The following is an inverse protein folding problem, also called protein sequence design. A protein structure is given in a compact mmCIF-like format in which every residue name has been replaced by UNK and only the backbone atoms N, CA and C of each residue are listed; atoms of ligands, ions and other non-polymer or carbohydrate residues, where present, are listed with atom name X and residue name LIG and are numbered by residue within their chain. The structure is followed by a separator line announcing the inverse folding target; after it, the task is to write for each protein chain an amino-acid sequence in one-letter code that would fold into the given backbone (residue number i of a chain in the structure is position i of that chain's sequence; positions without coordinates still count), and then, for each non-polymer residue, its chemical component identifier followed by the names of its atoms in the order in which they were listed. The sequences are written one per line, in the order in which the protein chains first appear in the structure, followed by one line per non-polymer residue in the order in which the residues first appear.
data_IF_332771932006
#
_entry.id   IF_332771932006
#
_cell.length_a   1.000
_cell.length_b   1.000
_cell.length_c   1.000
_cell.angle_alpha   90.00
_cell.angle_beta   90.00
_cell.angle_gamma   90.00
#
_symmetry.space_group_name_H-M   'P 1'
#
loop_
_entity.id
_entity.type
_entity.pdbx_description
1 polymer ?
#
# COMPACT_ATOMS: atom_id res chain seq x y z
N UNK A 1 -6.81 38.00 -41.85
CA UNK A 1 -7.24 37.98 -40.66
C UNK A 1 -6.26 37.35 -39.86
N UNK A 2 -5.40 38.06 -39.29
CA UNK A 2 -4.23 37.85 -38.69
C UNK A 2 -4.62 37.34 -37.04
N UNK A 3 -5.01 36.44 -36.27
CA UNK A 3 -4.41 36.21 -34.78
C UNK A 3 -3.87 35.90 -34.05
N UNK A 4 -3.21 36.45 -33.63
CA UNK A 4 -1.72 35.84 -32.45
C UNK A 4 -2.26 35.01 -31.85
N UNK A 5 -1.06 34.08 -31.26
CA UNK A 5 -1.11 33.17 -30.51
C UNK A 5 -0.47 33.36 -29.59
N UNK A 6 -0.56 34.40 -28.88
CA UNK A 6 0.81 33.85 -27.12
C UNK A 6 1.00 32.75 -27.01
N UNK A 7 2.06 32.35 -26.89
CA UNK A 7 2.79 31.07 -25.98
C UNK A 7 2.93 31.11 -24.62
N UNK A 8 2.29 31.08 -23.67
CA UNK A 8 3.20 31.33 -22.53
C UNK A 8 4.46 30.63 -22.17
N UNK A 9 5.09 31.24 -21.33
CA UNK A 9 6.31 30.34 -21.31
C UNK A 9 6.20 29.43 -19.97
N UNK A 10 6.23 27.88 -20.25
CA UNK A 10 6.66 26.85 -19.26
C UNK A 10 7.23 27.22 -17.79
N UNK A 11 6.70 27.62 -16.87
CA UNK A 11 7.46 27.27 -15.68
C UNK A 11 8.63 26.36 -15.62
N UNK A 12 9.89 26.82 -15.63
CA UNK A 12 10.55 25.38 -15.59
C UNK A 12 10.15 24.32 -14.74
N UNK A 13 9.97 23.23 -15.10
CA UNK A 13 9.88 22.48 -13.93
C UNK A 13 11.18 22.28 -13.69
N UNK A 14 11.62 22.03 -12.28
CA UNK A 14 12.85 21.52 -11.95
C UNK A 14 12.92 20.33 -12.30
N UNK A 15 14.18 19.24 -12.45
CA UNK A 15 13.71 17.85 -12.73
C UNK A 15 13.40 17.52 -11.06
N UNK A 16 12.58 16.83 -11.36
CA UNK A 16 11.51 15.89 -10.34
C UNK A 16 12.63 14.88 -10.19
N UNK A 17 13.78 14.62 -9.09
CA UNK A 17 14.55 13.49 -8.94
C UNK A 17 13.68 12.46 -8.65
N UNK A 18 14.29 11.32 -9.66
CA UNK A 18 13.61 10.01 -9.80
C UNK A 18 13.89 9.79 -8.17
N UNK A 19 12.76 9.17 -7.08
CA UNK A 19 13.42 8.38 -5.98
C UNK A 19 14.31 6.93 -6.48
N UNK A 20 15.53 7.49 -6.16
CA UNK A 20 16.06 6.26 -6.28
C UNK A 20 16.43 5.03 -5.45
N UNK A 21 16.22 3.94 -5.54
CA UNK A 21 16.17 2.92 -5.29
C UNK A 21 16.32 2.56 -3.97
N UNK A 22 17.04 3.31 -3.09
CA UNK A 22 17.32 3.54 -2.24
C UNK A 22 16.39 4.22 -1.03
N UNK A 23 15.85 5.71 -1.45
CA UNK A 23 15.20 5.86 -0.99
C UNK A 23 13.60 5.83 -0.89
N UNK A 24 13.25 5.21 -1.74
CA UNK A 24 12.09 4.53 -2.30
C UNK A 24 11.96 3.16 -1.09
N UNK A 25 13.14 2.47 -0.64
CA UNK A 25 13.31 1.52 0.24
C UNK A 25 13.36 2.44 1.79
N UNK A 26 13.43 3.06 2.15
CA UNK A 26 14.00 4.11 3.29
C UNK A 26 12.34 4.16 3.03
N UNK A 27 11.46 4.60 2.55
CA UNK A 27 10.38 5.25 3.04
C UNK A 27 9.49 4.41 2.98
N UNK A 28 9.34 3.10 2.19
CA UNK A 28 8.75 1.23 2.46
C UNK A 28 8.39 1.01 3.99
N UNK A 29 10.16 0.87 4.48
CA UNK A 29 10.80 0.42 5.88
C UNK A 29 9.44 0.95 6.79
N UNK A 30 9.60 2.81 6.75
CA UNK A 30 9.08 3.52 7.27
C UNK A 30 7.57 3.62 7.45
N UNK A 31 7.15 3.54 6.64
CA UNK A 31 5.66 3.17 6.62
C UNK A 31 5.11 2.02 7.10
N UNK A 32 5.48 0.66 6.65
CA UNK A 32 6.24 -0.44 7.18
C UNK A 32 5.97 -0.83 9.48
N UNK A 33 7.10 0.05 9.85
CA UNK A 33 7.40 0.44 10.81
C UNK A 33 6.36 1.22 11.86
N UNK A 34 5.65 2.15 10.87
CA UNK A 34 4.84 2.85 11.29
C UNK A 34 3.30 2.13 11.47
N UNK A 35 3.15 1.27 10.64
CA UNK A 35 2.54 0.22 10.60
C UNK A 35 1.99 -0.36 11.99
N UNK A 36 3.44 -1.49 11.83
CA UNK A 36 3.75 -2.53 13.11
C UNK A 36 3.30 -1.31 14.49
N UNK A 37 3.86 -0.14 14.66
CA UNK A 37 3.64 1.17 16.24
C UNK A 37 2.57 1.22 16.07
N UNK A 38 1.55 1.60 15.03
CA UNK A 38 0.30 1.60 15.86
C UNK A 38 -0.97 0.34 15.66
N UNK A 39 -0.20 -0.85 15.17
CA UNK A 39 -1.53 -1.56 15.32
C UNK A 39 -0.97 -3.18 16.23
N UNK A 40 -1.63 -3.72 16.83
CA UNK A 40 -1.27 -4.85 17.84
C UNK A 40 -1.06 -5.98 16.74
N UNK A 41 -0.33 -6.94 17.61
CA UNK A 41 -0.13 -8.52 17.08
C UNK A 41 0.12 -8.32 15.17
N UNK A 42 0.85 -7.68 14.71
CA UNK A 42 1.30 -7.75 13.74
C UNK A 42 2.12 -8.66 13.11
N UNK A 43 1.54 -9.18 11.48
CA UNK A 43 2.29 -10.86 11.43
C UNK A 43 2.35 -9.97 9.73
N UNK A 44 3.77 -10.66 9.62
CA UNK A 44 4.33 -10.19 8.09
C UNK A 44 4.19 -11.36 6.90
N UNK A 45 3.42 -11.72 6.15
CA UNK A 45 3.42 -12.36 4.84
C UNK A 45 3.62 -11.75 3.42
N UNK A 46 4.60 -13.08 3.01
CA UNK A 46 5.67 -12.83 1.88
C UNK A 46 5.08 -13.33 0.73
N UNK A 47 4.67 -12.46 -0.44
CA UNK A 47 4.14 -12.97 -1.64
C UNK A 47 5.62 -13.00 -2.74
N UNK A 48 6.14 -14.13 -2.49
CA UNK A 48 7.45 -13.98 -3.55
C UNK A 48 7.44 -13.80 -5.17
N UNK A 49 7.94 -13.58 -6.11
CA UNK A 49 7.87 -13.06 -7.10
C UNK A 49 7.35 -13.97 -7.85
N UNK A 50 6.25 -13.73 -8.96
CA UNK A 50 5.96 -14.91 -10.00
C UNK A 50 6.30 -13.97 -11.62
N UNK A 51 6.16 -15.02 -12.53
CA UNK A 51 6.44 -14.02 -13.66
C UNK A 51 6.69 -13.10 -14.20
N UNK A 52 5.10 -12.68 -13.41
CA UNK A 52 3.79 -11.45 -14.08
C UNK A 52 3.98 -10.29 -12.79
N UNK A 53 4.57 -11.24 -11.27
CA UNK A 53 4.09 -10.09 -10.45
C UNK A 53 5.63 -9.94 -9.58
N UNK A 54 6.22 -8.38 -9.60
CA UNK A 54 7.44 -8.43 -8.13
C UNK A 54 6.81 -8.74 -6.96
N UNK A 55 7.87 -9.03 -6.28
CA UNK A 55 7.76 -9.81 -4.50
C UNK A 55 6.88 -8.62 -3.81
N UNK A 56 6.40 -8.67 -3.00
CA UNK A 56 5.49 -8.07 -2.25
C UNK A 56 5.63 -8.84 -0.68
N UNK A 57 5.58 -7.78 0.63
CA UNK A 57 5.12 -8.24 1.94
C UNK A 57 4.08 -7.06 2.20
N UNK A 58 3.22 -8.51 3.15
CA UNK A 58 1.31 -7.67 3.37
C UNK A 58 1.87 -7.77 4.46
N UNK A 59 1.52 -6.56 5.63
CA UNK A 59 1.11 -7.06 6.63
C UNK A 59 -0.27 -6.72 7.30
N UNK A 60 -0.38 -7.71 7.99
CA UNK A 60 -1.61 -8.09 8.85
C UNK A 60 -1.42 -7.83 10.40
N UNK A 61 -2.94 -6.72 10.32
CA UNK A 61 -3.23 -6.82 12.41
C UNK A 61 -3.85 -7.83 13.35
N UNK A 62 -3.87 -7.83 13.61
CA UNK A 62 -4.58 -8.96 14.56
C UNK A 62 -6.69 -8.75 14.01
N UNK A 63 -7.03 -7.35 13.59
CA UNK A 63 -8.23 -7.12 13.69
C UNK A 63 -8.87 -7.47 12.22
N UNK A 64 -6.98 -7.76 11.74
CA UNK A 64 -7.08 -7.68 9.93
C UNK A 64 -7.23 -6.58 9.29
N UNK A 65 -6.96 -5.64 9.92
CA UNK A 65 -6.30 -4.34 9.23
C UNK A 65 -4.73 -4.87 8.57
N UNK A 66 -4.89 -4.29 6.77
CA UNK A 66 -3.48 -4.66 6.31
C UNK A 66 -3.28 -3.76 5.45
N UNK A 67 -1.85 -3.89 5.01
CA UNK A 67 -1.41 -3.32 4.26
C UNK A 67 -0.39 -3.99 3.22
N UNK A 68 0.20 -3.70 2.31
CA UNK A 68 1.12 -4.51 1.01
C UNK A 68 2.26 -3.09 0.11
N UNK A 69 3.31 -3.84 0.54
CA UNK A 69 4.44 -2.95 -0.41
C UNK A 69 5.04 -4.24 -1.39
N UNK A 70 5.48 -3.29 -2.31
CA UNK A 70 6.86 -4.25 -2.84
C UNK A 70 8.05 -4.32 -2.48
N UNK A 71 8.63 -5.35 -2.67
CA UNK A 71 10.11 -4.75 -2.62
C UNK A 71 10.86 -6.16 -3.65
N UNK A 72 12.12 -5.96 -3.24
CA UNK A 72 13.25 -6.29 -4.63
C UNK A 72 13.25 -7.64 -4.43
N UNK A 73 13.09 -8.76 -3.16
CA UNK A 73 12.69 -9.89 -3.46
C UNK A 73 12.70 -10.74 -2.15
N UNK A 74 11.79 -11.67 -2.38
CA UNK A 74 11.14 -12.24 -0.58
C UNK A 74 12.19 -12.53 0.60
N UNK A 75 13.69 -12.81 0.01
CA UNK A 75 15.09 -12.43 1.41
C UNK A 75 14.83 -11.01 2.06
N UNK A 76 14.62 -10.10 0.93
CA UNK A 76 14.28 -8.34 1.84
C UNK A 76 13.15 -8.54 2.66
N UNK A 77 12.05 -8.93 1.89
CA UNK A 77 10.78 -9.20 2.63
C UNK A 77 10.92 -9.23 4.45
N UNK A 78 11.88 -10.61 4.18
CA UNK A 78 11.45 -11.45 5.47
C UNK A 78 13.15 -10.69 6.19
N UNK A 79 14.02 -10.11 5.93
CA UNK A 79 14.72 -9.46 6.40
C UNK A 79 14.16 -7.84 7.20
N UNK A 80 13.33 -7.10 6.18
CA UNK A 80 12.49 -6.10 7.14
C UNK A 80 11.11 -6.92 8.15
N UNK A 81 10.90 -7.60 7.97
CA UNK A 81 10.12 -8.73 9.07
C UNK A 81 11.11 -8.65 10.57
N UNK A 82 11.80 -8.92 9.92
CA UNK A 82 13.00 -9.59 11.32
C UNK A 82 13.15 -8.10 11.93
N UNK A 83 13.87 -6.95 11.35
CA UNK A 83 13.94 -6.00 11.78
C UNK A 83 12.82 -5.63 12.51
N UNK A 84 11.44 -5.31 12.03
CA UNK A 84 10.44 -4.99 12.73
C UNK A 84 10.04 -5.93 13.91
N UNK A 85 11.00 -6.99 14.33
CA UNK A 85 10.23 -7.75 14.81
C UNK A 85 8.97 -8.75 15.14
N UNK A 86 8.58 -8.99 13.92
CA UNK A 86 7.40 -9.50 13.94
C UNK A 86 7.60 -10.97 12.87
N UNK A 87 6.35 -11.58 13.62
CA UNK A 87 6.56 -12.83 12.29
C UNK A 87 6.16 -12.94 11.12
N UNK A 88 7.21 -13.85 10.77
CA UNK A 88 7.11 -13.63 9.10
C UNK A 88 6.68 -15.12 8.51
N UNK A 89 5.84 -15.01 7.31
CA UNK A 89 5.44 -16.51 6.73
C UNK A 89 5.56 -16.45 4.90
N UNK A 90 5.97 -17.50 4.28
CA UNK A 90 5.41 -17.48 2.90
C UNK A 90 3.92 -17.91 2.40
N UNK A 91 3.19 -17.37 2.19
CA UNK A 91 1.92 -16.73 1.21
C UNK A 91 1.64 -18.10 0.85
N UNK A 92 2.74 -18.83 0.33
CA UNK A 92 2.05 -19.84 -0.60
C UNK A 92 2.06 -21.56 0.10
N UNK A 93 2.87 -21.19 1.68
CA UNK A 93 2.60 -22.18 2.47
C UNK A 93 1.57 -22.07 3.43
N UNK A 94 1.51 -20.65 4.08
CA UNK A 94 0.06 -20.49 4.80
C UNK A 94 -1.15 -19.94 4.42
N UNK A 95 -1.15 -19.18 2.98
CA UNK A 95 -2.46 -18.95 2.46
C UNK A 95 -2.58 -17.60 3.06
N UNK A 96 -3.70 -16.67 2.59
CA UNK A 96 -3.95 -15.85 3.36
C UNK A 96 -4.73 -16.48 4.07
N UNK A 97 -4.16 -15.14 5.56
CA UNK A 97 -5.25 -15.28 6.61
C UNK A 97 -6.53 -14.68 6.54
N UNK A 98 -7.94 -15.71 7.55
CA UNK A 98 -8.81 -15.16 7.17
C UNK A 98 -9.25 -14.07 7.60
N UNK A 99 -8.84 -13.24 8.61
CA UNK A 99 -9.03 -12.14 9.67
C UNK A 99 -8.74 -10.82 8.57
N UNK A 100 -8.14 -11.20 7.64
CA UNK A 100 -7.81 -10.26 6.49
C UNK A 100 -8.72 -10.49 5.39
N UNK A 101 -9.11 -11.42 4.72
CA UNK A 101 -10.56 -11.59 3.86
C UNK A 101 -11.73 -10.87 4.51
N UNK A 102 -11.96 -10.84 6.05
CA UNK A 102 -13.07 -10.01 6.73
C UNK A 102 -13.23 -9.24 6.66
N UNK A 103 -11.98 -8.65 6.95
CA UNK A 103 -11.69 -6.94 7.27
C UNK A 103 -11.84 -6.65 5.81
N UNK A 104 -11.28 -7.10 4.92
CA UNK A 104 -11.49 -6.48 3.23
C UNK A 104 -13.06 -6.78 3.08
N UNK A 105 -13.92 -7.63 3.50
CA UNK A 105 -15.13 -7.43 2.62
C UNK A 105 -15.89 -7.01 4.16
N UNK A 106 -15.83 -6.60 5.13
CA UNK A 106 -16.66 -5.11 6.01
C UNK A 106 -15.87 -3.85 5.52
N UNK A 107 -14.66 -3.67 4.67
CA UNK A 107 -14.28 -2.19 4.57
C UNK A 107 -15.35 -1.84 3.22
N UNK A 108 -15.33 -3.04 2.01
CA UNK A 108 -15.81 -2.72 1.05
C UNK A 108 -17.25 -2.61 0.98
N UNK A 109 -17.86 -3.11 1.79
CA UNK A 109 -19.24 -3.17 2.62
C UNK A 109 -19.61 -2.14 3.16
N UNK A 110 -18.56 -1.09 4.12
CA UNK A 110 -18.66 0.23 4.63
C UNK A 110 -18.29 0.79 3.16
N UNK A 111 -17.68 1.21 2.46
CA UNK A 111 -17.72 2.38 1.37
C UNK A 111 -18.50 1.54 0.22
N UNK A 112 -19.15 1.04 0.07
CA UNK A 112 -20.89 0.90 -0.92
C UNK A 112 -21.56 1.79 0.14
N UNK A 113 -22.15 1.06 1.23
CA UNK A 113 -23.32 1.98 2.11
C UNK A 113 -22.54 3.54 2.29
N UNK A 114 -21.05 3.66 2.62
CA UNK A 114 -20.99 5.40 2.45
C UNK A 114 -20.94 6.32 0.70
N UNK A 115 -20.79 5.20 -0.23
CA UNK A 115 -21.26 5.99 -1.64
C UNK A 115 -22.82 5.87 -1.99
N UNK A 116 -23.54 5.14 -1.16
CA UNK A 116 -24.71 5.34 -1.63
C UNK A 116 -25.87 6.29 -0.46
N UNK A 117 -25.06 6.99 0.02
CA UNK A 117 -26.11 8.01 0.45
C UNK A 117 -26.42 8.92 -0.80
N UNK A 118 -27.99 8.45 -0.72
CA UNK A 118 -28.59 9.72 -1.83
C UNK A 118 -28.08 10.74 -1.73
N UNK A 119 -27.82 11.95 -2.65
CA UNK A 119 -27.97 13.34 -2.73
C UNK A 119 -29.29 14.01 -2.31
N UNK A 120 -29.03 14.44 -0.47
CA UNK A 120 -30.21 15.35 0.21
C UNK A 120 -30.78 16.34 -1.24
N UNK A 121 -32.29 15.55 -1.34
CA UNK A 121 -33.14 16.97 -2.08
C UNK A 121 -32.28 18.00 -1.55
N UNK A 122 -32.59 19.16 -2.00
CA UNK A 122 -32.37 20.30 -1.12
C UNK A 122 -34.38 20.76 -1.60
N UNK A 123 -34.55 20.51 -0.12
CA UNK A 123 -36.37 20.86 -0.46
C UNK A 123 -37.06 22.07 -0.46
N UNK A 124 -37.68 22.67 -1.25
CA UNK A 124 -38.93 23.37 -1.39
C UNK A 124 -38.37 25.12 -1.48
#
# INVERSE_FOLDING_TARGET
MAWFRRSRPARSAEPATVPTDRKAREATVAYLREFVATRVGVEAYVEPATHVTPSTVMLVATDGEWTRRRVPDARAAAAIARELGIPVYDVQRTGYPQRMRDWTSRTRAAQRRGGDQPAERPGS
#
